data_IF_942848388751
#
_entry.id   IF_942848388751
#
_cell.length_a   1.000
_cell.length_b   1.000
_cell.length_c   1.000
_cell.angle_alpha   90.00
_cell.angle_beta   90.00
_cell.angle_gamma   90.00
#
_symmetry.space_group_name_H-M   'P 1'
#
loop_
_entity.id
_entity.type
_entity.pdbx_description
1 polymer ?
#
# COMPACT_ATOMS: atom_id res chain seq x y z
N UNK A 1 4.08 19.04 -1.39
CA UNK A 1 3.25 19.05 -3.10
C UNK A 1 1.64 18.69 -1.35
N UNK A 2 0.24 19.53 -2.22
CA UNK A 2 -0.84 19.22 -1.58
C UNK A 2 -1.99 18.38 -2.36
N UNK A 3 -2.59 17.39 -1.30
CA UNK A 3 -3.67 16.91 -1.34
C UNK A 3 -5.11 17.36 -0.75
N UNK A 4 -5.88 16.70 -1.95
CA UNK A 4 -7.11 17.34 -1.25
C UNK A 4 -7.94 15.78 -1.19
N UNK A 5 -8.52 15.92 0.52
CA UNK A 5 -10.05 14.53 1.00
C UNK A 5 -10.69 14.77 0.10
N UNK A 6 -11.20 13.58 -1.02
CA UNK A 6 -12.08 14.01 -1.32
C UNK A 6 -12.88 12.17 -0.90
N UNK A 7 -14.20 12.77 -0.02
CA UNK A 7 -14.83 11.36 0.04
C UNK A 7 -14.17 10.20 0.74
N UNK A 8 -13.47 9.12 0.01
CA UNK A 8 -12.77 8.32 1.18
C UNK A 8 -10.91 8.13 0.27
N UNK A 9 -10.39 9.03 -0.64
CA UNK A 9 -9.42 9.29 -1.64
C UNK A 9 -8.86 10.95 -1.56
N UNK A 10 -7.73 10.88 -1.46
CA UNK A 10 -7.04 11.92 -1.35
C UNK A 10 -6.54 12.22 -3.07
N UNK A 11 -6.65 13.43 -3.46
CA UNK A 11 -6.34 13.72 -5.04
C UNK A 11 -5.30 14.87 -5.16
N UNK A 12 -4.40 14.51 -5.73
CA UNK A 12 -3.17 15.56 -6.17
C UNK A 12 -3.57 16.15 -7.58
N UNK A 13 -4.39 17.21 -7.26
CA UNK A 13 -4.69 17.87 -8.90
C UNK A 13 -3.70 18.52 -9.37
N UNK A 14 -2.88 18.98 -9.19
CA UNK A 14 -1.57 19.19 -10.06
C UNK A 14 -1.08 18.10 -10.36
N UNK A 15 -1.25 18.22 -11.91
CA UNK A 15 -0.33 16.42 -12.55
C UNK A 15 0.89 16.81 -12.66
N UNK A 16 1.66 18.13 -12.69
CA UNK A 16 2.88 17.91 -12.17
C UNK A 16 3.56 17.34 -10.78
N UNK A 17 3.12 17.51 -9.63
CA UNK A 17 3.02 17.58 -8.13
C UNK A 17 2.54 16.09 -8.13
N UNK A 18 1.58 15.39 -9.06
CA UNK A 18 1.34 13.72 -8.77
C UNK A 18 2.46 12.88 -9.90
N UNK A 19 2.91 13.99 -10.54
CA UNK A 19 4.08 12.64 -11.91
C UNK A 19 5.19 12.94 -10.67
N UNK A 20 5.63 14.02 -10.44
CA UNK A 20 6.68 13.68 -9.23
C UNK A 20 6.55 12.77 -8.07
N UNK A 21 5.12 12.95 -7.46
CA UNK A 21 5.12 11.79 -6.22
C UNK A 21 5.14 10.28 -6.45
N UNK A 22 4.88 9.79 -8.09
CA UNK A 22 4.59 8.91 -9.14
C UNK A 22 5.73 8.15 -9.37
N UNK A 23 6.80 9.15 -9.17
CA UNK A 23 8.06 9.06 -9.49
C UNK A 23 8.75 8.84 -8.59
N UNK A 24 8.79 9.67 -7.35
CA UNK A 24 9.37 9.05 -5.57
C UNK A 24 8.84 7.71 -5.67
N UNK A 25 8.16 6.89 -5.92
CA UNK A 25 7.64 5.74 -5.40
C UNK A 25 6.43 4.65 -6.19
N UNK A 26 6.25 5.17 -7.08
CA UNK A 26 4.88 4.97 -7.66
C UNK A 26 3.22 4.75 -6.62
N UNK A 27 3.21 5.97 -5.71
CA UNK A 27 2.28 6.58 -4.86
C UNK A 27 0.97 6.88 -5.97
N UNK A 28 -0.49 6.80 -5.78
CA UNK A 28 -1.19 6.69 -6.09
C UNK A 28 -1.37 6.07 -7.45
N UNK A 29 -2.37 6.79 -8.63
CA UNK A 29 -2.85 6.22 -9.39
C UNK A 29 -3.38 7.66 -10.39
N UNK A 30 -2.74 7.41 -11.56
CA UNK A 30 -3.30 8.44 -12.25
C UNK A 30 -5.07 8.20 -12.76
N UNK A 31 -5.81 9.48 -12.62
CA UNK A 31 -7.42 9.08 -12.97
C UNK A 31 -7.81 8.78 -14.55
N UNK A 32 -8.22 7.86 -14.45
CA UNK A 32 -8.64 6.91 -15.51
C UNK A 32 -8.03 6.17 -16.20
N UNK A 33 -6.50 6.74 -15.89
CA UNK A 33 -5.13 5.65 -16.12
C UNK A 33 -4.74 4.52 -15.15
N UNK A 34 -5.60 3.58 -15.71
CA UNK A 34 -5.29 2.13 -14.32
C UNK A 34 -3.68 1.50 -14.29
N UNK A 35 -3.18 1.79 -15.70
CA UNK A 35 -1.73 1.18 -15.89
C UNK A 35 -0.81 2.24 -16.17
N UNK A 36 -0.42 3.16 -15.95
CA UNK A 36 0.47 3.88 -16.69
C UNK A 36 1.74 3.58 -17.18
N UNK A 37 2.18 3.83 -18.67
CA UNK A 37 3.25 3.09 -18.94
C UNK A 37 4.01 4.17 -18.63
N UNK A 38 4.26 5.34 -17.94
CA UNK A 38 5.49 6.46 -18.16
C UNK A 38 4.73 7.08 -16.97
N UNK A 39 5.24 8.12 -16.33
CA UNK A 39 5.27 8.92 -14.46
C UNK A 39 4.57 9.95 -15.69
N UNK A 40 4.92 10.04 -17.11
CA UNK A 40 4.39 11.45 -17.67
C UNK A 40 2.95 11.03 -18.00
N UNK A 41 1.95 12.11 -17.07
CA UNK A 41 0.57 11.87 -17.29
C UNK A 41 -0.17 13.31 -16.92
N UNK A 42 -1.23 13.58 -17.65
CA UNK A 42 -1.71 15.13 -17.55
C UNK A 42 -2.99 15.24 -17.09
N UNK A 43 -3.19 14.44 -15.81
CA UNK A 43 -4.44 13.93 -15.35
C UNK A 43 -4.24 14.18 -14.06
N UNK A 44 -4.99 14.18 -12.43
CA UNK A 44 -4.95 14.54 -11.25
C UNK A 44 -4.51 12.91 -11.19
N UNK A 45 -3.56 12.98 -9.98
CA UNK A 45 -3.01 11.64 -9.14
C UNK A 45 -4.20 11.06 -8.15
N UNK A 46 -4.57 10.29 -8.20
CA UNK A 46 -5.44 9.67 -7.08
C UNK A 46 -4.53 8.72 -6.37
N UNK A 47 -4.68 9.33 -4.95
CA UNK A 47 -3.60 8.26 -3.73
C UNK A 47 -5.07 7.38 -2.85
N UNK A 48 -4.31 6.41 -2.50
CA UNK A 48 -5.67 5.58 -1.43
C UNK A 48 -5.11 5.99 -0.27
N UNK A 49 -5.79 6.36 0.45
CA UNK A 49 -5.97 7.05 2.34
C UNK A 49 -4.75 6.57 2.80
N UNK A 50 -4.22 5.32 2.90
CA UNK A 50 -3.20 4.61 3.62
C UNK A 50 -1.93 4.99 2.95
N UNK A 51 -1.87 5.21 1.86
CA UNK A 51 -0.70 5.86 0.81
C UNK A 51 -0.30 7.27 1.52
N UNK A 52 -1.74 7.96 1.60
CA UNK A 52 -1.94 9.43 1.85
C UNK A 52 -1.55 9.51 3.22
N UNK A 53 -2.01 8.86 4.25
CA UNK A 53 -1.33 8.82 5.79
C UNK A 53 -0.11 8.43 5.82
N UNK A 54 0.60 7.53 4.95
CA UNK A 54 2.17 7.32 4.93
C UNK A 54 3.09 8.67 4.76
N UNK A 55 2.15 9.60 3.40
CA UNK A 55 2.55 10.51 2.77
C UNK A 55 3.23 11.78 3.76
N UNK A 56 1.55 11.84 4.51
CA UNK A 56 1.55 12.97 5.45
C UNK A 56 2.33 12.67 6.52
N UNK A 57 2.53 11.60 7.06
CA UNK A 57 3.42 11.49 8.45
C UNK A 57 4.81 11.81 7.68
N UNK A 58 5.60 11.34 6.53
CA UNK A 58 6.54 11.62 6.32
C UNK A 58 6.61 13.20 5.94
N UNK A 59 5.59 13.92 5.80
CA UNK A 59 5.74 15.61 5.58
C UNK A 59 5.79 15.51 4.11
N UNK A 60 5.30 14.87 3.24
CA UNK A 60 5.78 15.05 1.76
C UNK A 60 4.36 15.68 0.94
N UNK A 61 3.51 15.37 1.40
CA UNK A 61 2.07 16.09 1.13
C UNK A 61 1.94 16.95 2.61
N UNK A 62 0.99 17.48 2.24
CA UNK A 62 0.17 18.47 2.91
C UNK A 62 -1.84 17.86 2.53
N UNK A 63 -2.39 17.33 3.33
CA UNK A 63 -3.88 17.61 3.22
C UNK A 63 -5.22 18.09 3.38
N UNK A 64 -5.60 18.77 2.97
CA UNK A 64 -6.65 19.34 2.78
C UNK A 64 -7.77 19.24 2.71
N UNK A 65 -9.15 19.64 2.89
CA UNK A 65 -10.52 19.26 2.77
C UNK A 65 -11.43 20.70 2.33
N UNK A 66 -12.31 20.68 1.58
CA UNK A 66 -13.34 21.68 1.30
C UNK A 66 -13.03 22.83 0.08
N UNK A 67 -14.01 23.78 -0.20
CA UNK A 67 -13.85 24.76 -0.52
C UNK A 67 -12.44 25.89 0.56
N UNK A 68 -12.94 25.98 1.18
CA UNK A 68 -12.04 26.74 2.15
C UNK A 68 -10.27 26.07 2.33
N UNK A 69 -10.47 24.86 1.97
CA UNK A 69 -9.00 24.05 1.96
C UNK A 69 -8.18 23.70 3.50
N UNK A 70 -9.15 23.72 4.52
CA UNK A 70 -9.39 23.28 6.11
C UNK A 70 -8.09 22.12 5.53
N UNK A 71 -6.80 22.48 6.44
CA UNK A 71 -5.71 21.66 6.61
C UNK A 71 -6.32 20.58 7.52
N UNK A 72 -6.09 19.32 6.97
CA UNK A 72 -6.24 18.04 8.01
C UNK A 72 -5.01 17.31 8.39
N UNK A 73 -5.07 17.51 9.88
CA UNK A 73 -4.07 16.89 10.48
C UNK A 73 -3.91 15.13 10.36
N UNK A 74 -2.67 15.30 10.55
CA UNK A 74 -2.41 13.42 10.96
C UNK A 74 -3.10 12.42 11.97
N UNK A 75 -3.38 13.29 12.89
CA UNK A 75 -4.33 12.12 14.07
C UNK A 75 -5.76 12.40 13.37
N UNK A 76 -6.22 13.36 12.78
CA UNK A 76 -7.64 13.16 12.39
C UNK A 76 -7.97 12.10 10.53
N UNK A 77 -6.56 12.46 9.39
CA UNK A 77 -6.60 11.20 8.63
C UNK A 77 -6.55 9.98 9.12
N UNK A 78 -5.72 9.79 10.07
CA UNK A 78 -5.34 8.14 10.76
C UNK A 78 -6.71 8.27 11.12
N UNK A 79 -7.79 8.24 11.77
CA UNK A 79 -8.66 8.61 12.25
C UNK A 79 -9.87 8.08 11.22
N UNK A 80 -9.91 8.49 10.01
CA UNK A 80 -11.13 8.66 8.97
C UNK A 80 -10.45 7.35 8.08
N UNK A 81 -8.75 7.17 7.95
CA UNK A 81 -8.42 6.36 7.31
C UNK A 81 -8.77 4.74 8.12
N UNK A 82 -8.32 4.72 9.37
CA UNK A 82 -8.72 3.93 10.15
C UNK A 82 -10.61 3.09 10.10
N UNK A 83 -11.61 3.85 9.83
CA UNK A 83 -12.94 3.41 9.41
C UNK A 83 -12.93 2.88 8.18
N UNK A 84 -12.28 2.82 7.01
CA UNK A 84 -12.10 2.40 6.14
C UNK A 84 -11.34 1.02 5.50
N UNK A 85 -10.87 0.31 6.92
CA UNK A 85 -9.80 -0.91 6.54
C UNK A 85 -10.17 -1.37 7.87
N UNK A 86 -10.87 -2.98 7.08
CA UNK A 86 -10.61 -4.20 8.88
C UNK A 86 -9.55 -4.32 8.98
N UNK A 87 -9.19 -4.21 10.36
CA UNK A 87 -7.70 -4.20 10.99
C UNK A 87 -6.48 -3.02 10.73
N UNK A 88 -7.11 -1.91 10.67
CA UNK A 88 -6.38 -0.82 9.71
C UNK A 88 -4.53 -0.66 10.53
N UNK A 89 -4.43 -0.69 11.77
CA UNK A 89 -3.29 -0.58 12.61
C UNK A 89 -2.30 -1.75 12.26
N UNK A 90 -2.45 -2.55 12.17
CA UNK A 90 -1.67 -3.62 11.85
C UNK A 90 -1.34 -3.57 10.36
N UNK A 91 -2.37 -3.46 9.38
CA UNK A 91 -2.23 -2.97 7.64
C UNK A 91 -0.90 -2.06 7.59
N UNK A 92 -1.33 -0.89 8.50
CA UNK A 92 -0.38 0.18 8.26
C UNK A 92 0.43 -0.06 8.80
N UNK A 93 0.91 -0.44 10.01
CA UNK A 93 2.09 -1.23 10.25
C UNK A 93 3.54 -2.08 9.60
N UNK A 94 2.65 -2.49 9.12
CA UNK A 94 3.02 -3.65 7.82
C UNK A 94 3.50 -2.35 6.53
N UNK A 95 2.58 -1.96 5.89
CA UNK A 95 2.47 -1.05 5.03
C UNK A 95 3.62 -0.20 5.14
N UNK A 96 3.86 0.39 6.20
CA UNK A 96 5.13 1.99 6.56
C UNK A 96 5.91 0.88 6.84
N UNK A 97 6.42 -0.16 7.15
CA UNK A 97 7.85 -0.83 7.42
C UNK A 97 8.48 -1.42 5.88
N UNK A 98 7.15 -2.06 5.07
CA UNK A 98 7.93 -2.33 3.72
C UNK A 98 8.26 -0.78 2.61
N UNK A 99 7.50 -0.01 2.84
CA UNK A 99 7.73 1.05 2.20
C UNK A 99 9.25 1.62 2.93
N UNK A 100 9.32 1.85 4.22
CA UNK A 100 11.02 2.32 4.78
C UNK A 100 11.63 1.38 4.01
N UNK A 101 12.05 -0.22 3.87
CA UNK A 101 12.80 -0.51 3.12
C UNK A 101 13.19 -0.98 1.98
N UNK A 102 12.51 0.88 1.26
CA UNK A 102 12.26 0.86 -0.16
C UNK A 102 11.49 0.16 -1.04
N UNK A 103 10.64 -0.95 -0.88
CA UNK A 103 9.35 -1.30 -1.24
C UNK A 103 8.50 -0.48 -2.38
N UNK A 104 7.76 -0.73 -3.10
CA UNK A 104 6.85 -0.36 -3.73
C UNK A 104 5.36 -1.63 -3.53
N UNK A 105 4.78 -0.73 -2.86
CA UNK A 105 3.03 -1.50 -2.35
C UNK A 105 2.28 -1.31 -2.57
N UNK A 106 1.22 -2.04 -2.97
CA UNK A 106 0.60 -1.81 -4.08
C UNK A 106 -1.11 -2.41 -2.83
N UNK A 107 -2.38 -2.31 -3.38
CA UNK A 107 -2.88 -3.08 -3.06
C UNK A 107 -3.10 -4.33 -3.77
N UNK A 108 -3.24 -5.55 -2.49
CA UNK A 108 -2.63 -6.84 -3.16
C UNK A 108 -4.57 -7.78 -3.49
N UNK A 109 -5.28 -7.01 -3.40
CA UNK A 109 -7.05 -7.83 -3.59
C UNK A 109 -7.05 -8.40 -4.96
N UNK A 110 -6.37 -8.35 -6.19
CA UNK A 110 -6.62 -9.32 -7.13
C UNK A 110 -6.09 -10.46 -6.90
N UNK A 111 -5.17 -10.64 -5.79
CA UNK A 111 -4.32 -11.70 -5.71
C UNK A 111 -4.92 -12.77 -4.95
N UNK A 112 -6.03 -11.69 -3.70
CA UNK A 112 -6.90 -12.21 -2.35
C UNK A 112 -5.81 -12.06 -1.87
N UNK A 113 -4.84 -11.15 -1.69
CA UNK A 113 -4.22 -11.09 -0.61
C UNK A 113 -3.94 -8.97 0.41
N UNK A 114 -3.75 -8.80 0.90
CA UNK A 114 -3.29 -7.23 1.35
C UNK A 114 -2.91 -6.58 0.65
N UNK A 115 -1.11 -6.92 0.21
CA UNK A 115 -0.70 -6.37 -0.22
C UNK A 115 -0.05 -7.11 -1.56
N UNK A 116 0.32 -6.33 -2.67
CA UNK A 116 1.64 -6.72 -3.52
C UNK A 116 2.72 -6.01 -3.89
N UNK A 117 3.38 -6.77 -3.89
CA UNK A 117 4.90 -5.64 -3.48
C UNK A 117 6.03 -5.92 -4.33
N UNK A 118 6.51 -4.62 -5.34
CA UNK A 118 7.23 -4.85 -5.95
C UNK A 118 9.23 -4.45 -5.36
N UNK A 119 9.96 -4.95 -6.33
CA UNK A 119 11.46 -4.42 -5.71
C UNK A 119 11.32 -2.50 -6.69
N UNK A 120 11.04 -2.81 -7.75
CA UNK A 120 11.14 -1.61 -8.50
C UNK A 120 10.28 -1.05 -8.85
N UNK A 121 9.00 -1.35 -9.12
CA UNK A 121 7.92 -0.99 -9.11
C UNK A 121 6.70 -1.43 -10.46
N UNK A 122 5.08 -1.15 -10.59
CA UNK A 122 4.55 -1.24 -11.27
C UNK A 122 5.10 -0.97 -12.67
N UNK A 123 4.92 -2.14 -13.70
CA UNK A 123 5.37 -2.07 -14.94
C UNK A 123 7.04 -1.99 -15.62
N UNK A 124 7.85 -2.10 -14.50
CA UNK A 124 9.01 -2.20 -14.10
C UNK A 124 9.77 -3.71 -13.82
N UNK A 125 8.94 -3.83 -12.96
CA UNK A 125 8.90 -5.81 -12.41
C UNK A 125 7.58 -6.46 -12.13
N UNK A 126 7.73 -7.54 -11.99
CA UNK A 126 6.82 -8.17 -11.81
C UNK A 126 6.37 -8.46 -10.17
N UNK A 127 5.28 -7.89 -9.89
CA UNK A 127 5.33 -7.84 -8.00
C UNK A 127 6.04 -9.62 -7.39
N UNK A 128 7.31 -9.56 -7.02
CA UNK A 128 7.40 -10.88 -6.50
C UNK A 128 7.08 -11.55 -5.48
N UNK A 129 6.32 -10.07 -4.33
CA UNK A 129 5.89 -11.19 -3.24
C UNK A 129 4.32 -10.36 -2.77
N UNK A 130 3.21 -11.41 -2.50
CA UNK A 130 2.10 -11.37 -2.03
C UNK A 130 2.11 -11.18 -0.55
N UNK A 131 1.87 -10.47 0.21
CA UNK A 131 1.88 -10.69 1.27
C UNK A 131 0.57 -10.17 1.87
N UNK A 132 -0.24 -11.13 3.23
CA UNK A 132 -1.22 -11.08 4.09
C UNK A 132 -0.64 -10.50 5.35
N UNK A 133 -1.60 -10.18 6.12
CA UNK A 133 -1.16 -9.42 7.42
C UNK A 133 -2.73 -10.34 8.13
N UNK A 134 -1.37 -10.33 9.15
CA UNK A 134 -2.46 -11.87 10.15
C UNK A 134 -1.72 -11.04 11.44
N UNK A 135 -3.03 -11.19 12.51
CA UNK A 135 -2.79 -11.03 13.97
C UNK A 135 -2.18 -12.53 14.55
N UNK A 136 -1.42 -12.27 15.28
CA UNK A 136 -0.63 -13.11 16.60
C UNK A 136 -1.79 -14.29 16.99
N UNK A 137 -2.43 -13.85 17.12
CA UNK A 137 -4.30 -14.78 17.13
C UNK A 137 -4.66 -15.25 16.36
N UNK A 138 -4.99 -15.37 14.94
CA UNK A 138 -5.38 -15.69 13.48
C UNK A 138 -4.74 -17.01 13.29
N UNK A 139 -5.45 -18.21 13.40
CA UNK A 139 -5.18 -19.50 12.64
C UNK A 139 -4.69 -19.69 11.76
N UNK A 140 -3.27 -20.30 11.37
CA UNK A 140 -3.55 -20.60 9.73
C UNK A 140 -4.19 -21.72 9.30
N UNK A 141 -5.04 -21.66 8.25
CA UNK A 141 -6.06 -22.70 7.89
C UNK A 141 -5.09 -23.41 6.52
N UNK A 142 -5.98 -24.26 6.17
CA UNK A 142 -5.06 -25.27 5.66
C UNK A 142 -5.52 -24.76 4.00
N UNK A 143 -6.73 -23.79 3.99
CA UNK A 143 -6.66 -23.04 2.47
C UNK A 143 -5.84 -21.98 2.45
N UNK A 144 -5.23 -21.34 3.45
CA UNK A 144 -3.86 -20.11 3.60
C UNK A 144 -2.79 -20.90 3.11
N UNK A 145 -2.37 -22.20 3.48
CA UNK A 145 -1.65 -23.04 2.55
C UNK A 145 -1.56 -23.46 1.37
N UNK A 146 -2.78 -23.59 1.65
CA UNK A 146 -2.84 -24.07 0.07
C UNK A 146 -2.89 -22.52 -1.67
N UNK A 147 -3.27 -21.23 -0.95
CA UNK A 147 -3.42 -20.25 -1.33
C UNK A 147 -2.37 -19.92 -1.79
N UNK A 148 -1.15 -20.52 -0.65
CA UNK A 148 0.51 -20.06 -0.89
C UNK A 148 1.12 -20.88 -1.86
N UNK A 149 0.98 -21.80 -1.34
CA UNK A 149 1.42 -23.61 -2.68
C UNK A 149 0.84 -22.33 -4.16
N UNK A 150 -0.43 -22.39 -4.23
CA UNK A 150 -0.84 -21.86 -5.68
C UNK A 150 0.09 -20.32 -6.43
N UNK A 151 -0.25 -19.32 -5.17
CA UNK A 151 0.82 -18.46 -5.47
C UNK A 151 2.14 -18.71 -6.15
N UNK A 152 2.89 -19.32 -5.24
CA UNK A 152 4.13 -19.50 -5.42
C UNK A 152 4.50 -20.58 -6.68
N UNK A 153 3.56 -21.21 -7.13
CA UNK A 153 4.03 -22.42 -8.11
C UNK A 153 3.28 -21.87 -9.43
N UNK A 154 2.08 -21.03 -9.64
CA UNK A 154 1.22 -20.94 -10.77
C UNK A 154 1.79 -19.58 -11.35
N UNK A 155 2.09 -18.67 -10.28
CA UNK A 155 2.45 -16.95 -10.44
C UNK A 155 3.68 -16.88 -10.36
N UNK A 156 4.70 -17.59 -10.00
CA UNK A 156 5.81 -17.56 -9.42
C UNK A 156 6.89 -16.63 -8.44
N UNK A 157 5.34 -16.37 -7.77
CA UNK A 157 5.18 -15.21 -6.62
C UNK A 157 5.48 -15.76 -5.35
N UNK A 158 6.67 -15.17 -4.02
CA UNK A 158 6.52 -15.45 -3.05
C UNK A 158 5.19 -15.02 -1.95
N UNK A 159 4.62 -15.65 -1.27
CA UNK A 159 4.03 -15.82 -0.17
C UNK A 159 4.26 -15.23 0.88
N UNK A 160 3.78 -14.09 1.06
CA UNK A 160 4.68 -13.92 2.90
C UNK A 160 3.20 -13.42 3.64
N UNK A 161 3.32 -13.80 4.89
CA UNK A 161 2.33 -13.71 6.08
C UNK A 161 2.74 -12.34 6.97
N UNK A 162 2.53 -11.47 7.04
CA UNK A 162 3.22 -10.45 8.14
C UNK A 162 2.46 -10.35 9.08
N UNK A 163 3.00 -10.67 10.28
CA UNK A 163 2.39 -10.80 11.88
C UNK A 163 3.07 -9.71 12.58
N UNK A 164 2.57 -8.25 12.22
CA UNK A 164 3.00 -7.45 13.38
C UNK A 164 3.04 -7.61 14.74
N UNK A 165 3.24 -6.99 15.79
CA UNK A 165 3.83 -6.85 17.11
C UNK A 165 3.87 -5.73 17.38
N UNK A 166 2.25 -4.78 17.54
CA UNK A 166 2.08 -3.39 17.90
C UNK A 166 3.08 -2.34 18.96
N UNK A 167 2.69 -3.90 20.18
CA UNK A 167 3.44 -3.26 21.18
C UNK A 167 4.78 -3.31 21.21
N UNK A 168 5.66 -4.22 20.76
CA UNK A 168 6.84 -4.34 20.42
C UNK A 168 7.94 -3.88 19.29
N UNK A 169 6.69 -2.54 18.14
CA UNK A 169 7.28 -2.55 16.96
C UNK A 169 7.78 -3.30 16.31
N UNK A 170 7.85 -4.45 16.18
CA UNK A 170 8.50 -5.65 15.12
C UNK A 170 7.15 -6.46 14.77
N UNK A 171 7.70 -6.75 13.79
CA UNK A 171 7.04 -7.59 12.07
C UNK A 171 7.63 -8.63 11.78
N UNK A 172 6.98 -9.96 12.30
CA UNK A 172 7.95 -11.10 11.81
C UNK A 172 7.09 -11.34 10.34
N UNK A 173 8.38 -11.88 9.68
CA UNK A 173 7.47 -12.14 8.14
C UNK A 173 7.76 -13.85 7.58
N UNK A 174 6.76 -14.77 7.73
CA UNK A 174 6.84 -15.58 6.96
C UNK A 174 6.96 -16.12 5.97
N UNK A 175 7.77 -16.68 5.19
CA UNK A 175 7.92 -16.78 3.80
C UNK A 175 7.84 -18.06 3.59
N UNK A 176 6.71 -18.37 2.18
CA UNK A 176 6.86 -19.90 2.09
C UNK A 176 7.23 -20.28 0.93
N UNK A 177 8.60 -20.93 0.97
CA UNK A 177 9.22 -21.42 -0.41
C UNK A 177 8.85 -22.99 -0.66
N UNK A 178 9.08 -23.79 -1.87
CA UNK A 178 9.18 -24.92 -2.32
C UNK A 178 10.49 -25.56 -1.47
N UNK A 179 10.63 -26.38 -0.74
CA UNK A 179 11.56 -27.35 -0.92
C UNK A 179 11.88 -28.21 -1.75
N UNK A 180 12.88 -28.46 -2.52
CA UNK A 180 12.74 -29.19 -3.85
C UNK A 180 14.18 -30.03 -2.79
N UNK A 181 14.39 -31.25 -3.04
CA UNK A 181 14.97 -32.28 -2.23
C UNK A 181 16.31 -32.25 -3.24
#
# INVERSE_FOLDING_TARGET
MEAEFVENFLVVWDPKQGQELFKQGFYGKPLGIPKPKSPDFDVPLVLDLMEGLYLLEKGIIKVVEGVEKRKINLRTLKSRTRGFYERFDLKYAVYRDLREKGLVVTPGVKYGCDFAVYKHGPGIDHAPYMVSVRSRKDNLTATDIVKAGRLATTVRKRFIIAVPDLAKDKIEYLIFKWFKA
#
